data_IF_249004795856
#
_entry.id   IF_249004795856
#
_cell.length_a   1.000
_cell.length_b   1.000
_cell.length_c   1.000
_cell.angle_alpha   90.00
_cell.angle_beta   90.00
_cell.angle_gamma   90.00
#
_symmetry.space_group_name_H-M   'P 1'
#
loop_
_entity.id
_entity.type
_entity.pdbx_description
1 polymer ?
#
# COMPACT_ATOMS: atom_id res chain seq x y z
N UNK A 1 -19.18 -9.48 -13.69
CA UNK A 1 -19.04 -8.72 -11.81
C UNK A 1 -20.57 -8.39 -11.11
N UNK A 2 -20.38 -7.87 -10.27
CA UNK A 2 -21.35 -7.56 -9.43
C UNK A 2 -20.83 -5.62 -9.88
N UNK A 3 -22.43 -5.48 -9.68
CA UNK A 3 -22.10 -3.42 -10.23
C UNK A 3 -21.71 -2.71 -8.87
N UNK A 4 -21.82 -3.24 -7.94
CA UNK A 4 -20.96 -3.05 -6.45
C UNK A 4 -19.61 -3.02 -6.69
N UNK A 5 -18.94 -4.17 -7.23
CA UNK A 5 -17.53 -4.66 -7.13
C UNK A 5 -17.13 -3.59 -8.27
N UNK A 6 -17.63 -3.62 -9.43
CA UNK A 6 -16.85 -2.63 -10.15
C UNK A 6 -16.83 -1.63 -10.29
N UNK A 7 -17.94 -1.04 -9.44
CA UNK A 7 -17.66 0.66 -8.81
C UNK A 7 -16.51 0.39 -8.18
N UNK A 8 -16.28 -0.23 -6.93
CA UNK A 8 -15.03 0.01 -6.26
C UNK A 8 -13.61 0.12 -7.10
N UNK A 9 -13.71 -0.86 -8.64
CA UNK A 9 -12.66 -0.85 -9.25
C UNK A 9 -12.75 0.57 -10.21
N UNK A 10 -13.82 0.95 -10.81
CA UNK A 10 -13.70 2.43 -10.93
C UNK A 10 -13.48 2.88 -10.21
N UNK A 11 -13.74 3.31 -8.54
CA UNK A 11 -13.78 4.61 -8.27
C UNK A 11 -12.01 4.83 -7.54
N UNK A 12 -11.25 3.48 -7.75
CA UNK A 12 -10.03 3.36 -7.66
C UNK A 12 -9.14 3.21 -8.84
N UNK A 13 -9.65 3.38 -10.12
CA UNK A 13 -8.90 2.82 -11.40
C UNK A 13 -7.68 3.61 -11.57
N UNK A 14 -7.22 4.68 -11.69
CA UNK A 14 -5.95 5.72 -11.60
C UNK A 14 -5.33 4.54 -10.58
N UNK A 15 -5.52 5.26 -9.87
CA UNK A 15 -4.75 4.45 -8.22
C UNK A 15 -4.02 2.43 -8.35
N UNK A 16 -5.24 1.81 -9.40
CA UNK A 16 -4.82 0.57 -9.38
C UNK A 16 -3.62 0.68 -10.45
N UNK A 17 -4.16 1.08 -11.77
CA UNK A 17 -3.02 1.00 -12.95
C UNK A 17 -2.02 1.64 -12.48
N UNK A 18 -1.48 2.40 -11.90
CA UNK A 18 -0.22 3.02 -11.28
C UNK A 18 0.37 1.99 -10.13
N UNK A 19 -0.02 1.43 -9.77
CA UNK A 19 0.61 1.05 -8.80
C UNK A 19 0.22 -0.72 -8.42
N UNK A 20 -0.26 -1.27 -9.50
CA UNK A 20 -0.54 -2.89 -9.43
C UNK A 20 0.42 -3.43 -10.24
N UNK A 21 1.11 -4.61 -9.36
CA UNK A 21 2.35 -4.99 -10.59
C UNK A 21 1.52 -6.58 -11.36
N UNK A 22 1.65 -6.34 -12.81
CA UNK A 22 0.48 -6.89 -13.72
C UNK A 22 0.94 -8.38 -14.10
N UNK A 23 2.30 -8.12 -13.85
CA UNK A 23 2.88 -9.47 -14.14
C UNK A 23 2.62 -10.97 -13.00
N UNK A 24 2.72 -10.05 -11.89
CA UNK A 24 2.46 -11.50 -10.50
C UNK A 24 1.34 -11.55 -10.53
N UNK A 25 0.36 -10.42 -10.85
CA UNK A 25 -1.29 -10.49 -10.58
C UNK A 25 -1.82 -11.46 -11.56
N UNK A 26 -1.09 -11.47 -12.88
CA UNK A 26 -1.80 -12.07 -14.32
C UNK A 26 -1.38 -13.42 -14.18
N UNK A 27 -0.30 -14.06 -13.44
CA UNK A 27 -0.09 -14.98 -12.99
C UNK A 27 -0.43 -15.98 -12.17
N UNK A 28 -1.15 -15.60 -11.15
CA UNK A 28 -1.89 -15.70 -9.95
C UNK A 28 -3.63 -15.97 -10.61
N UNK A 29 -4.15 -15.04 -11.15
CA UNK A 29 -5.21 -14.78 -11.99
C UNK A 29 -5.36 -16.00 -13.19
N UNK A 30 -4.45 -16.81 -13.40
CA UNK A 30 -4.18 -17.67 -14.61
C UNK A 30 -4.05 -19.12 -13.42
N UNK A 31 -3.03 -19.17 -12.66
CA UNK A 31 -3.28 -20.45 -11.49
C UNK A 31 -4.45 -20.88 -10.99
N UNK A 32 -5.43 -19.52 -10.60
CA UNK A 32 -6.96 -19.60 -9.95
C UNK A 32 -7.86 -19.63 -11.35
N UNK A 33 -7.69 -19.88 -12.66
CA UNK A 33 -8.35 -20.03 -13.63
C UNK A 33 -9.36 -19.14 -14.01
N UNK A 34 -9.08 -17.93 -13.29
CA UNK A 34 -9.76 -16.75 -13.56
C UNK A 34 -10.28 -16.08 -14.71
N UNK A 35 -8.77 -16.00 -15.20
CA UNK A 35 -8.67 -15.59 -16.91
C UNK A 35 -8.16 -17.21 -17.92
N UNK A 36 -8.90 -16.67 -19.10
CA UNK A 36 -8.31 -17.95 -20.19
C UNK A 36 -7.21 -17.30 -20.18
N UNK A 37 -6.57 -19.02 -20.74
CA UNK A 37 -5.44 -18.36 -21.60
C UNK A 37 -4.78 -17.49 -22.64
N UNK A 38 -6.09 -17.13 -22.96
CA UNK A 38 -5.98 -16.18 -24.42
C UNK A 38 -5.64 -14.46 -24.11
N UNK A 39 -6.65 -14.39 -22.62
CA UNK A 39 -6.83 -13.17 -22.19
C UNK A 39 -5.32 -12.81 -21.23
N UNK A 40 -4.68 -14.41 -20.49
CA UNK A 40 -3.49 -14.04 -20.24
C UNK A 40 -2.10 -13.76 -21.17
N UNK A 41 -2.68 -14.86 -22.34
CA UNK A 41 -1.40 -13.78 -23.63
C UNK A 41 -1.34 -12.84 -24.09
N UNK A 42 -2.78 -12.81 -24.35
CA UNK A 42 -3.59 -10.74 -25.18
C UNK A 42 -2.66 -9.92 -24.04
N UNK A 43 -2.89 -10.22 -22.45
CA UNK A 43 -2.40 -9.34 -21.27
C UNK A 43 -0.76 -9.19 -21.82
N UNK A 44 -0.05 -10.08 -21.51
CA UNK A 44 1.14 -10.52 -21.44
C UNK A 44 1.80 -10.05 -22.33
N UNK A 45 1.43 -9.80 -24.36
CA UNK A 45 2.16 -8.82 -24.83
C UNK A 45 2.26 -7.64 -24.63
N UNK A 46 1.63 -7.04 -23.60
CA UNK A 46 1.65 -5.41 -23.65
C UNK A 46 2.75 -5.18 -22.99
N UNK A 47 3.40 -3.83 -23.26
CA UNK A 47 4.93 -3.75 -23.31
C UNK A 47 4.75 -3.05 -21.89
N UNK A 48 3.89 -2.01 -21.97
CA UNK A 48 3.10 -1.07 -20.72
C UNK A 48 2.76 -1.42 -19.72
N UNK A 49 2.61 -1.76 -18.49
CA UNK A 49 2.14 -2.14 -17.35
C UNK A 49 1.06 -1.56 -17.12
N UNK A 50 1.04 -0.29 -17.75
CA UNK A 50 -0.27 0.87 -17.45
C UNK A 50 -1.28 0.67 -18.27
N UNK A 51 -0.94 0.18 -19.53
CA UNK A 51 -1.99 -0.55 -20.60
C UNK A 51 -2.36 -1.98 -20.09
N UNK A 52 -1.33 -2.57 -19.80
CA UNK A 52 -1.49 -4.00 -19.30
C UNK A 52 -2.37 -4.00 -18.16
N UNK A 53 -2.51 -3.16 -17.34
CA UNK A 53 -3.44 -2.92 -15.99
C UNK A 53 -4.38 -2.46 -16.37
N UNK A 54 -4.83 -1.43 -17.19
CA UNK A 54 -6.11 -1.00 -17.76
C UNK A 54 -6.66 -2.17 -18.61
N UNK A 55 -5.67 -3.33 -19.41
CA UNK A 55 -6.45 -4.37 -20.04
C UNK A 55 -7.35 -5.37 -18.88
N UNK A 56 -6.15 -5.66 -18.21
CA UNK A 56 -6.67 -6.44 -17.20
C UNK A 56 -8.13 -6.38 -16.22
N UNK A 57 -8.01 -5.02 -15.99
CA UNK A 57 -9.00 -4.72 -15.38
C UNK A 57 -10.43 -4.49 -15.98
N UNK A 58 -10.51 -4.46 -17.29
CA UNK A 58 -11.22 -4.51 -18.22
C UNK A 58 -11.80 -5.80 -18.25
N UNK A 59 -11.23 -7.00 -18.30
CA UNK A 59 -11.31 -8.36 -18.61
C UNK A 59 -11.97 -8.73 -17.12
N UNK A 60 -11.57 -8.48 -16.59
CA UNK A 60 -12.04 -8.74 -15.14
C UNK A 60 -13.35 -8.45 -14.63
N UNK A 61 -13.49 -7.01 -14.93
CA UNK A 61 -15.15 -6.62 -15.10
C UNK A 61 -16.54 -7.42 -16.17
N UNK A 62 -15.85 -7.64 -17.28
CA UNK A 62 -16.22 -8.65 -18.03
C UNK A 62 -16.64 -10.22 -17.30
N UNK A 63 -15.70 -10.06 -16.37
CA UNK A 63 -16.05 -11.97 -15.92
C UNK A 63 -16.40 -11.80 -15.06
N UNK A 64 -17.72 -12.82 -14.60
CA UNK A 64 -18.49 -12.89 -13.50
C UNK A 64 -17.70 -13.48 -12.35
N UNK A 65 -17.47 -13.32 -10.97
CA UNK A 65 -17.15 -13.45 -9.91
C UNK A 65 -15.41 -13.21 -9.93
N UNK A 66 -15.42 -12.58 -10.49
CA UNK A 66 -13.44 -12.35 -11.11
C UNK A 66 -13.12 -11.51 -9.80
N UNK A 67 -13.93 -10.86 -9.13
CA UNK A 67 -13.46 -9.57 -8.14
C UNK A 67 -12.85 -9.98 -6.81
N UNK A 68 -13.81 -11.08 -6.23
CA UNK A 68 -12.98 -12.25 -4.88
C UNK A 68 -11.21 -12.85 -5.49
N UNK A 69 -11.67 -13.42 -6.51
CA UNK A 69 -9.96 -13.82 -7.19
C UNK A 69 -9.16 -12.89 -7.45
N UNK A 70 -9.24 -11.87 -8.19
CA UNK A 70 -8.65 -10.72 -7.83
C UNK A 70 -8.01 -10.14 -6.75
N UNK A 71 -9.23 -10.11 -5.95
CA UNK A 71 -8.56 -9.68 -4.20
C UNK A 71 -7.32 -10.70 -4.05
N UNK A 72 -7.78 -12.16 -4.46
CA UNK A 72 -6.70 -13.03 -4.29
C UNK A 72 -5.71 -12.69 -4.35
N UNK A 73 -5.60 -12.74 -6.03
CA UNK A 73 -4.39 -12.69 -5.98
C UNK A 73 -3.24 -11.24 -6.19
N UNK A 74 -4.52 -10.26 -5.62
CA UNK A 74 -3.27 -9.27 -4.78
C UNK A 74 -2.95 -9.55 -3.60
N UNK A 75 -3.57 -10.69 -3.01
CA UNK A 75 -3.34 -10.47 -1.62
C UNK A 75 -1.77 -12.28 -1.27
N UNK A 76 -1.73 -13.38 -3.01
CA UNK A 76 -1.19 -13.58 -2.91
C UNK A 76 0.27 -12.92 -3.91
N UNK A 77 0.02 -12.07 -4.47
CA UNK A 77 1.18 -10.73 -4.81
C UNK A 77 1.66 -9.90 -3.71
N UNK A 78 1.63 -9.88 -2.67
CA UNK A 78 1.86 -8.96 -1.58
C UNK A 78 1.32 -7.45 -1.31
N UNK A 79 0.02 -7.65 -2.95
CA UNK A 79 0.05 -5.90 -2.91
C UNK A 79 -1.13 -5.61 -2.17
N UNK A 80 -0.77 -5.64 -0.73
CA UNK A 80 -1.78 -5.55 0.53
C UNK A 80 -2.18 -4.15 0.64
N UNK A 81 -1.58 -2.99 0.15
CA UNK A 81 -1.60 -1.87 0.05
C UNK A 81 -3.16 -1.74 -1.17
N UNK A 82 -2.72 -2.18 -2.19
CA UNK A 82 -4.04 -2.25 -3.27
C UNK A 82 -5.35 -2.87 -3.00
N UNK A 83 -5.33 -3.56 -2.08
CA UNK A 83 -6.40 -5.02 -1.63
C UNK A 83 -7.13 -4.26 -0.24
N UNK A 84 -5.75 -3.26 0.64
CA UNK A 84 -6.42 -2.10 1.45
C UNK A 84 -7.88 -1.12 1.16
N UNK A 85 -6.98 -0.64 0.10
CA UNK A 85 -7.67 0.13 -0.46
C UNK A 85 -8.65 -0.01 -1.20
N UNK A 86 -9.00 -1.07 -2.01
CA UNK A 86 -10.25 -1.57 -2.44
C UNK A 86 -11.29 -1.83 -1.65
N UNK A 87 -10.94 -2.75 -0.34
CA UNK A 87 -11.82 -3.47 0.91
C UNK A 87 -12.59 -1.84 2.02
N UNK A 88 -11.76 -0.93 2.13
CA UNK A 88 -11.76 -0.16 2.95
C UNK A 88 -12.79 0.82 2.74
N UNK A 89 -13.39 1.07 1.28
CA UNK A 89 -15.07 1.67 1.49
C UNK A 89 -15.97 0.23 1.51
N UNK A 90 -16.05 -0.22 2.21
CA UNK A 90 -17.60 -0.87 2.82
C UNK A 90 -17.90 0.41 3.90
N UNK A 91 -17.33 1.11 4.64
CA UNK A 91 -18.00 1.72 5.19
C UNK A 91 -17.00 3.57 5.55
N UNK A 92 -17.70 4.67 5.50
CA UNK A 92 -16.74 5.61 5.80
C UNK A 92 -16.41 5.30 7.47
N UNK A 93 -14.87 5.72 7.66
CA UNK A 93 -14.04 5.77 8.45
C UNK A 93 -14.93 6.84 9.44
N UNK A 94 -15.17 7.07 10.49
CA UNK A 94 -15.41 7.91 11.56
C UNK A 94 -13.82 8.56 11.39
N UNK A 95 -13.90 10.00 10.56
CA UNK A 95 -13.03 11.10 11.23
C UNK A 95 -12.94 10.98 12.84
N UNK A 96 -12.23 10.32 13.13
CA UNK A 96 -11.65 10.51 14.62
C UNK A 96 -10.75 11.97 14.50
N UNK A 97 -11.18 12.99 14.25
CA UNK A 97 -10.68 14.77 14.27
C UNK A 97 -10.37 14.44 15.70
N UNK A 98 -9.31 14.99 16.21
CA UNK A 98 -8.53 16.03 17.54
C UNK A 98 -9.88 16.93 17.60
N UNK A 99 -10.92 16.97 17.72
CA UNK A 99 -11.65 18.02 18.00
C UNK A 99 -10.94 18.63 18.97
N UNK A 100 -11.17 20.52 19.00
CA UNK A 100 -10.28 21.40 19.55
C UNK A 100 -10.62 21.33 21.26
N UNK A 101 -9.57 21.58 21.77
CA UNK A 101 -9.81 22.37 23.34
C UNK A 101 -8.82 23.54 23.21
N UNK A 102 -9.14 24.11 21.99
CA UNK A 102 -8.72 25.86 22.39
C UNK A 102 -9.50 26.74 22.92
N UNK A 103 -9.14 26.55 24.72
CA UNK A 103 -9.64 27.56 25.31
C UNK A 103 -8.37 28.58 26.14
N UNK A 104 -8.91 29.63 25.89
CA UNK A 104 -8.35 31.13 25.85
C UNK A 104 -7.35 31.14 27.45
N UNK A 105 -5.95 31.53 27.14
CA UNK A 105 -5.22 32.61 27.97
C UNK A 105 -5.41 33.12 29.37
N UNK A 106 -4.76 34.22 29.73
CA UNK A 106 -3.26 33.83 29.84
C UNK A 106 -3.06 34.83 31.55
N UNK A 107 -2.61 34.52 32.43
CA UNK A 107 -1.80 35.08 33.69
C UNK A 107 -0.76 34.96 33.94
N UNK A 108 0.43 35.60 33.26
CA UNK A 108 1.59 36.27 34.22
C UNK A 108 2.40 35.71 35.59
N UNK A 109 3.51 35.51 34.82
CA UNK A 109 4.58 35.36 35.73
C UNK A 109 5.65 34.69 37.20
N UNK A 110 6.56 35.16 37.49
CA UNK A 110 8.20 34.32 36.85
C UNK A 110 8.26 33.56 38.12
N UNK A 111 10.06 32.85 37.00
CA UNK A 111 10.85 32.65 38.24
C UNK A 111 11.76 31.92 37.31
N UNK A 112 13.08 31.85 37.11
CA UNK A 112 14.46 31.63 37.56
C UNK A 112 14.54 30.21 36.34
N UNK A 113 15.44 30.72 35.56
CA UNK A 113 16.81 29.96 35.07
C UNK A 113 18.09 30.37 35.75
N UNK A 114 19.21 29.20 35.81
CA UNK A 114 19.94 29.02 35.08
C UNK A 114 20.75 28.25 34.36
N UNK A 115 21.04 28.21 33.03
CA UNK A 115 22.03 27.60 32.18
C UNK A 115 23.34 26.56 33.41
N UNK A 116 24.21 25.88 32.97
CA UNK A 116 25.15 26.08 33.07
C UNK A 116 26.07 25.24 32.01
N UNK A 117 26.62 25.82 30.58
CA UNK A 117 27.88 25.65 29.82
C UNK A 117 29.29 25.24 30.82
N UNK A 118 29.59 23.77 30.16
CA UNK A 118 30.97 23.35 30.00
C UNK A 118 31.06 22.02 29.94
N UNK A 119 31.61 21.64 28.45
CA UNK A 119 32.65 20.58 28.08
C UNK A 119 33.05 19.65 29.19
N UNK A 120 33.53 18.79 28.46
CA UNK A 120 34.47 17.66 28.29
C UNK A 120 34.43 16.07 29.08
N UNK A 121 35.34 15.31 28.46
CA UNK A 121 35.67 14.23 28.52
C UNK A 121 34.86 12.62 28.29
N UNK A 122 34.48 11.67 27.34
CA UNK A 122 35.63 11.28 26.80
C UNK A 122 35.46 9.69 27.67
N UNK A 123 35.16 8.92 26.38
CA UNK A 123 35.10 7.42 27.22
C UNK A 123 35.60 6.86 25.34
N UNK A 124 36.82 6.71 25.06
CA UNK A 124 37.31 6.21 24.03
C UNK A 124 37.21 4.54 25.04
N UNK A 125 36.74 3.57 24.43
CA UNK A 125 36.99 2.39 24.66
C UNK A 125 36.94 1.08 23.38
N UNK A 126 38.38 0.48 22.71
CA UNK A 126 38.64 -0.20 21.95
C UNK A 126 38.15 -1.76 22.61
N UNK A 127 37.21 -2.75 21.81
CA UNK A 127 37.73 -3.81 21.86
C UNK A 127 37.73 -4.36 20.34
N UNK A 128 39.05 -4.70 20.29
CA UNK A 128 40.07 -5.85 19.61
C UNK A 128 38.99 -7.19 19.13
N UNK A 129 39.06 -7.38 17.88
CA UNK A 129 38.47 -8.71 17.49
C UNK A 129 39.57 -8.86 16.27
N UNK A 130 41.15 -9.83 17.23
CA UNK A 130 41.59 -10.40 16.75
C UNK A 130 40.86 -11.73 16.48
N UNK A 131 41.24 -12.15 15.07
CA UNK A 131 40.93 -13.93 15.02
C UNK A 131 41.60 -14.00 13.74
N UNK A 132 43.29 -14.67 14.38
CA UNK A 132 44.19 -15.08 13.55
C UNK A 132 43.75 -16.65 13.50
N UNK A 133 44.05 -17.29 12.69
CA UNK A 133 44.11 -18.98 12.09
C UNK A 133 42.77 -19.42 11.77
N UNK A 134 43.11 -19.98 11.11
CA UNK A 134 44.28 -21.47 10.56
C UNK A 134 44.41 -21.42 8.72
#
# INVERSE_FOLDING_TARGET
MEPANAAKIDSHFDYIVQNMDTYSTLKNLLENRTLSSENHQRIGRITLSVDANQELLKVLKETPGAYEKFIDALNESKQFQLVQTLQTMSAPAPLSSPEAEEGQSPTEDPITTPLPSHEKKGILFMKELDISFK
#
